data_IF_521556032633
#
_entry.id   IF_521556032633
#
_cell.length_a   1.000
_cell.length_b   1.000
_cell.length_c   1.000
_cell.angle_alpha   90.00
_cell.angle_beta   90.00
_cell.angle_gamma   90.00
#
_symmetry.space_group_name_H-M   'P 1'
#
loop_
_entity.id
_entity.type
_entity.pdbx_description
1 polymer ?
#
# COMPACT_ATOMS: atom_id res chain seq x y z
N UNK A 1 -7.12 10.00 2.23
CA UNK A 1 -5.48 9.81 2.14
C UNK A 1 -5.15 9.18 3.55
N UNK A 2 -5.39 9.82 4.88
CA UNK A 2 -4.46 9.96 5.82
C UNK A 2 -4.49 7.99 6.45
N UNK A 3 -5.54 7.27 6.14
CA UNK A 3 -5.39 6.44 6.44
C UNK A 3 -5.04 5.17 5.76
N UNK A 4 -4.73 5.45 4.03
CA UNK A 4 -4.00 4.34 3.80
C UNK A 4 -2.36 4.56 3.28
N UNK A 5 -2.12 5.76 4.37
CA UNK A 5 -0.92 5.53 4.59
C UNK A 5 -0.26 5.21 6.11
N UNK A 6 -1.29 5.19 7.14
CA UNK A 6 -1.43 4.56 7.84
C UNK A 6 -1.75 3.20 8.04
N UNK A 7 -2.23 2.57 6.94
CA UNK A 7 -2.37 1.02 6.84
C UNK A 7 -1.35 0.50 6.04
N UNK A 8 -0.85 1.20 5.36
CA UNK A 8 0.44 0.09 4.18
C UNK A 8 1.72 -0.65 5.28
N UNK A 9 1.59 -1.89 5.44
CA UNK A 9 2.77 -2.36 6.31
C UNK A 9 3.86 -2.65 5.58
N UNK A 10 4.05 -3.22 4.46
CA UNK A 10 4.92 -3.59 3.58
C UNK A 10 4.51 -3.31 1.86
N UNK A 11 5.45 -2.15 1.67
CA UNK A 11 4.87 -1.64 0.52
C UNK A 11 5.24 -0.29 -0.19
N UNK A 12 4.86 0.60 -1.27
CA UNK A 12 4.96 1.88 -1.25
C UNK A 12 3.60 2.96 -1.71
N UNK A 13 3.42 4.06 -1.57
CA UNK A 13 2.40 4.96 -2.10
C UNK A 13 3.72 6.00 -3.09
N UNK A 14 3.02 6.11 -4.14
CA UNK A 14 3.58 7.15 -5.01
C UNK A 14 2.18 8.21 -5.46
N UNK A 15 2.46 9.51 -4.76
CA UNK A 15 1.52 10.49 -5.03
C UNK A 15 2.46 11.31 -6.50
N UNK A 16 1.45 11.72 -6.96
CA UNK A 16 1.91 12.72 -7.87
C UNK A 16 0.76 14.03 -7.99
N UNK A 17 1.32 15.28 -7.51
CA UNK A 17 0.81 16.81 -7.39
C UNK A 17 1.29 17.46 -8.63
N UNK A 18 0.43 18.28 -9.02
CA UNK A 18 0.76 19.24 -10.52
C UNK A 18 -0.31 20.38 -9.83
N UNK A 19 -0.17 21.55 -10.16
CA UNK A 19 -0.73 22.74 -9.72
C UNK A 19 -1.29 22.82 -8.31
N UNK A 20 -0.93 22.04 -6.94
CA UNK A 20 -1.48 22.12 -6.12
C UNK A 20 -2.89 21.28 -6.28
N UNK A 21 -2.80 20.42 -7.43
CA UNK A 21 -3.66 19.15 -7.25
C UNK A 21 -3.08 17.48 -7.34
N UNK A 22 -3.75 16.63 -6.26
CA UNK A 22 -3.20 15.31 -6.59
C UNK A 22 -3.83 14.78 -7.97
N UNK A 23 -3.35 14.42 -8.47
CA UNK A 23 -3.35 13.74 -10.33
C UNK A 23 -3.46 12.44 -10.15
N UNK A 24 -2.89 11.72 -9.61
CA UNK A 24 -1.93 10.45 -9.84
C UNK A 24 -1.98 9.90 -8.31
N UNK A 25 -2.44 8.46 -8.22
CA UNK A 25 -2.33 7.95 -6.96
C UNK A 25 -2.09 6.41 -7.27
N UNK A 26 -1.38 5.69 -6.78
CA UNK A 26 -0.28 4.17 -6.71
C UNK A 26 -0.09 3.08 -5.69
N UNK A 27 -0.32 2.92 -5.38
CA UNK A 27 -0.47 1.93 -4.43
C UNK A 27 0.26 0.58 -4.58
N UNK A 28 1.68 0.37 -4.33
CA UNK A 28 2.09 -1.11 -4.35
C UNK A 28 2.49 -1.75 -2.82
N UNK A 29 1.70 -2.71 -2.44
CA UNK A 29 1.98 -3.94 -1.48
C UNK A 29 1.95 -5.20 -1.56
N UNK A 30 3.03 -5.42 -0.46
CA UNK A 30 4.04 -6.62 -0.77
C UNK A 30 3.35 -7.22 0.03
N UNK A 31 2.52 -8.62 0.13
CA UNK A 31 1.96 -9.24 0.84
C UNK A 31 2.46 -10.59 0.91
N UNK A 32 2.67 -10.93 2.11
CA UNK A 32 3.71 -12.10 2.52
C UNK A 32 2.41 -13.45 3.20
N UNK A 33 2.34 -14.38 2.36
CA UNK A 33 1.82 -15.08 2.59
C UNK A 33 2.52 -16.30 3.77
N UNK A 34 1.93 -16.74 4.60
CA UNK A 34 2.77 -17.91 5.78
C UNK A 34 2.46 -18.85 5.29
N UNK A 35 2.92 -20.34 5.30
CA UNK A 35 3.13 -21.34 5.18
C UNK A 35 1.89 -21.43 6.01
N UNK A 36 0.84 -21.93 5.33
CA UNK A 36 -0.69 -22.94 6.10
C UNK A 36 -0.03 -24.07 6.82
N UNK A 37 0.10 -23.51 8.04
CA UNK A 37 0.16 -24.59 9.30
C UNK A 37 -0.94 -25.63 9.46
N UNK A 38 -1.07 -26.62 8.58
CA UNK A 38 -2.03 -27.47 8.31
C UNK A 38 -1.41 -28.61 8.59
N UNK A 39 -0.81 -29.20 9.20
CA UNK A 39 -0.17 -30.93 8.90
C UNK A 39 -0.27 -31.02 10.65
N UNK A 40 -1.76 -31.83 11.11
CA UNK A 40 -2.01 -32.42 11.52
C UNK A 40 -3.45 -33.08 12.08
#
# INVERSE_FOLDING_TARGET
MKQMLQSIKFGSITLVVQDGKVIQLEKNEKVRLQPNKRAD
#
